data_IF_931487802895
#
_entry.id   IF_931487802895
#
_cell.length_a   1.000
_cell.length_b   1.000
_cell.length_c   1.000
_cell.angle_alpha   90.00
_cell.angle_beta   90.00
_cell.angle_gamma   90.00
#
_symmetry.space_group_name_H-M   'P 1'
#
loop_
_entity.id
_entity.type
_entity.pdbx_description
1 polymer ?
#
# COMPACT_ATOMS: atom_id res chain seq x y z
N UNK A 1 -43.92 -15.96 7.30
CA UNK A 1 -42.71 -15.55 6.45
C UNK A 1 -42.60 -14.31 6.08
N UNK A 2 -42.00 -13.45 6.83
CA UNK A 2 -41.97 -12.14 6.94
C UNK A 2 -40.69 -11.58 5.84
N UNK A 3 -41.73 -11.05 4.90
CA UNK A 3 -40.73 -10.22 3.69
C UNK A 3 -39.97 -9.10 3.68
N UNK A 4 -38.65 -9.16 4.64
CA UNK A 4 -37.59 -8.06 4.24
C UNK A 4 -38.24 -7.23 3.45
N UNK A 5 -38.38 -6.20 3.81
CA UNK A 5 -38.46 -4.63 3.14
C UNK A 5 -37.48 -4.41 2.33
N UNK A 6 -37.10 -4.53 0.72
CA UNK A 6 -36.07 -3.95 0.59
C UNK A 6 -36.24 -2.70 0.32
N UNK A 7 -34.83 -1.67 1.37
CA UNK A 7 -34.90 -0.12 1.37
C UNK A 7 -33.97 0.09 0.31
N UNK A 8 -34.58 0.27 -1.07
CA UNK A 8 -33.96 0.95 -2.23
C UNK A 8 -33.59 2.08 -1.97
N UNK A 9 -32.88 3.09 -2.80
CA UNK A 9 -32.39 4.61 -2.74
C UNK A 9 -33.83 5.42 -3.56
N UNK A 10 -34.26 4.15 -4.47
CA UNK A 10 -35.85 4.48 -5.35
C UNK A 10 -37.15 5.00 -4.32
N UNK A 11 -37.63 3.97 -3.04
CA UNK A 11 -38.41 3.87 -2.73
C UNK A 11 -38.16 5.60 -1.62
N UNK A 12 -36.95 5.22 -1.19
CA UNK A 12 -36.39 6.65 -0.38
C UNK A 12 -36.98 7.23 -0.99
N UNK A 13 -36.39 8.19 -2.17
CA UNK A 13 -36.51 8.90 -2.72
C UNK A 13 -38.05 9.45 -3.25
N UNK A 14 -39.12 8.48 -3.29
CA UNK A 14 -40.32 8.51 -3.43
C UNK A 14 -41.31 9.02 -2.10
N UNK A 15 -40.57 8.42 -0.81
CA UNK A 15 -41.43 8.56 0.49
C UNK A 15 -40.99 10.26 0.21
N UNK A 16 -39.47 10.82 0.17
CA UNK A 16 -39.17 12.23 0.41
C UNK A 16 -39.90 13.17 -0.16
N UNK A 17 -40.71 13.01 -1.67
CA UNK A 17 -40.81 13.71 -2.36
C UNK A 17 -43.06 13.76 -2.03
N UNK A 18 -43.11 12.45 -1.52
CA UNK A 18 -44.49 12.34 -0.80
C UNK A 18 -44.41 13.21 0.06
N UNK A 19 -43.91 13.32 1.35
CA UNK A 19 -43.76 14.30 2.16
C UNK A 19 -43.95 16.37 1.87
N UNK A 20 -43.86 15.67 0.30
CA UNK A 20 -43.63 17.37 0.40
C UNK A 20 -44.74 18.37 -0.51
N UNK A 21 -45.89 17.24 -0.38
CA UNK A 21 -47.21 17.42 -1.20
C UNK A 21 -47.60 17.08 -0.55
N UNK A 22 -48.46 17.65 0.92
CA UNK A 22 -49.48 17.15 2.04
C UNK A 22 -49.19 17.65 3.38
N UNK A 23 -49.79 18.16 3.57
CA UNK A 23 -50.09 18.99 4.62
C UNK A 23 -51.18 20.48 4.91
N UNK A 24 -50.62 21.58 4.17
CA UNK A 24 -51.25 22.85 4.49
C UNK A 24 -51.95 23.72 3.33
N UNK A 25 -52.00 22.92 2.26
CA UNK A 25 -52.53 23.73 1.09
C UNK A 25 -54.24 23.75 0.97
N UNK A 26 -54.70 23.47 2.28
CA UNK A 26 -56.40 23.32 1.71
C UNK A 26 -56.74 24.60 3.05
N UNK A 27 -56.17 26.15 3.36
CA UNK A 27 -57.09 26.65 3.58
C UNK A 27 -56.04 28.10 3.09
N UNK A 28 -56.40 28.94 2.73
CA UNK A 28 -56.90 30.14 2.62
C UNK A 28 -56.87 30.78 1.55
N UNK A 29 -58.41 31.58 1.50
CA UNK A 29 -58.36 32.93 -0.11
C UNK A 29 -57.37 33.85 0.46
N UNK A 30 -56.49 34.01 -0.05
CA UNK A 30 -55.44 35.23 -0.85
C UNK A 30 -55.79 35.88 -2.00
N UNK A 31 -56.01 37.45 -1.66
CA UNK A 31 -56.02 37.78 -2.83
C UNK A 31 -55.05 38.40 -4.00
N UNK A 32 -54.99 38.20 -5.02
CA UNK A 32 -54.40 38.26 -6.40
C UNK A 32 -53.69 39.35 -6.30
N UNK A 33 -52.84 40.07 -5.24
CA UNK A 33 -52.10 41.24 -5.36
C UNK A 33 -50.69 40.80 -6.57
N UNK A 34 -50.52 41.61 -7.38
CA UNK A 34 -49.03 41.82 -8.63
C UNK A 34 -48.00 41.63 -7.26
N UNK A 35 -47.50 40.80 -6.55
CA UNK A 35 -46.47 40.97 -5.98
C UNK A 35 -44.98 41.29 -7.27
N UNK A 36 -44.75 42.29 -7.67
CA UNK A 36 -43.60 43.31 -8.39
C UNK A 36 -42.41 42.70 -7.57
N UNK A 37 -42.17 41.23 -7.55
CA UNK A 37 -41.21 40.67 -7.19
C UNK A 37 -39.59 41.23 -7.72
N UNK A 38 -38.63 41.89 -7.20
CA UNK A 38 -37.10 42.24 -7.74
C UNK A 38 -36.44 40.41 -8.29
N UNK A 39 -36.31 41.33 -9.64
CA UNK A 39 -35.57 39.84 -10.41
C UNK A 39 -34.24 39.41 -9.42
N UNK A 40 -34.43 38.56 -8.58
CA UNK A 40 -32.94 37.96 -7.90
C UNK A 40 -32.19 37.37 -8.98
N UNK A 41 -30.93 37.90 -8.55
CA UNK A 41 -30.10 37.48 -9.63
C UNK A 41 -29.53 36.02 -9.81
N UNK A 42 -30.33 35.60 -8.64
CA UNK A 42 -29.91 33.64 -9.05
C UNK A 42 -30.87 33.08 -9.75
N UNK A 43 -32.24 34.18 -10.33
CA UNK A 43 -33.14 33.16 -11.14
C UNK A 43 -32.96 32.93 -12.45
N UNK A 44 -31.79 33.23 -12.92
CA UNK A 44 -31.09 32.62 -13.68
C UNK A 44 -31.06 30.72 -13.53
N UNK A 45 -31.68 30.28 -14.53
CA UNK A 45 -31.39 28.52 -14.64
C UNK A 45 -29.50 28.37 -14.30
N UNK A 46 -29.00 27.52 -13.03
CA UNK A 46 -27.63 27.82 -12.50
C UNK A 46 -26.70 27.19 -14.26
N UNK A 47 -26.04 28.29 -14.61
CA UNK A 47 -25.43 27.71 -15.82
C UNK A 47 -24.24 26.80 -15.57
N UNK A 48 -23.94 25.90 -15.72
CA UNK A 48 -23.01 24.70 -15.59
C UNK A 48 -21.54 25.60 -15.83
N UNK A 49 -21.21 25.62 -15.11
CA UNK A 49 -19.57 25.82 -14.64
C UNK A 49 -18.48 25.63 -15.69
N UNK A 50 -19.02 23.86 -15.86
CA UNK A 50 -18.07 23.16 -16.71
C UNK A 50 -19.03 22.50 -17.43
N UNK A 51 -18.11 22.12 -18.72
CA UNK A 51 -18.37 21.39 -19.89
C UNK A 51 -18.71 19.86 -19.47
N UNK A 52 -19.39 19.07 -20.06
CA UNK A 52 -19.81 17.47 -19.56
C UNK A 52 -18.13 17.05 -20.28
N UNK A 53 -17.10 17.29 -20.97
CA UNK A 53 -15.87 17.02 -21.85
C UNK A 53 -15.22 17.52 -20.50
N UNK A 54 -14.92 18.62 -20.01
CA UNK A 54 -14.33 19.39 -19.26
C UNK A 54 -14.53 18.58 -17.65
N UNK A 55 -16.08 18.52 -17.22
CA UNK A 55 -15.63 17.00 -16.09
C UNK A 55 -15.57 15.81 -15.82
N UNK A 56 -15.08 15.56 -17.18
CA UNK A 56 -14.33 13.91 -17.66
C UNK A 56 -12.69 14.03 -17.64
N UNK A 57 -12.49 14.99 -17.87
CA UNK A 57 -11.08 15.53 -18.81
C UNK A 57 -10.58 16.31 -16.84
N UNK A 58 -11.02 16.84 -15.71
CA UNK A 58 -11.00 16.86 -14.16
C UNK A 58 -10.59 15.72 -14.17
N UNK A 59 -12.23 14.64 -13.72
CA UNK A 59 -12.49 13.15 -13.16
C UNK A 59 -10.66 12.59 -13.30
N UNK A 60 -10.28 12.45 -14.75
CA UNK A 60 -9.31 12.24 -15.15
C UNK A 60 -7.74 12.18 -14.59
N UNK A 61 -7.70 13.40 -14.52
CA UNK A 61 -6.67 14.55 -13.90
C UNK A 61 -6.45 13.77 -12.60
N UNK A 62 -7.92 14.15 -11.88
CA UNK A 62 -7.76 14.05 -10.77
C UNK A 62 -7.20 12.38 -9.79
N UNK A 63 -7.77 11.41 -11.13
CA UNK A 63 -7.04 10.08 -11.13
C UNK A 63 -5.97 10.02 -11.22
N UNK A 64 -5.40 10.35 -12.40
CA UNK A 64 -3.81 10.64 -12.85
C UNK A 64 -3.28 11.45 -11.50
N UNK A 65 -3.66 12.55 -11.10
CA UNK A 65 -2.86 13.06 -9.51
C UNK A 65 -2.58 12.31 -8.53
N UNK A 66 -3.36 11.84 -8.30
CA UNK A 66 -3.73 10.64 -7.15
C UNK A 66 -3.20 9.25 -7.04
N UNK A 67 -3.02 8.51 -8.27
CA UNK A 67 -2.31 7.46 -8.45
C UNK A 67 -0.47 8.24 -8.46
N UNK A 68 0.08 9.22 -9.66
CA UNK A 68 1.38 10.35 -9.03
C UNK A 68 1.61 10.06 -7.65
N UNK A 69 0.88 10.55 -6.41
CA UNK A 69 0.93 10.77 -5.32
C UNK A 69 1.08 9.94 -4.88
N UNK A 70 0.90 8.28 -4.86
CA UNK A 70 0.97 7.06 -4.68
C UNK A 70 1.96 6.21 -5.06
N UNK A 71 2.53 6.95 -6.02
CA UNK A 71 3.93 6.14 -6.42
C UNK A 71 5.29 6.94 -5.55
N UNK A 72 4.58 8.85 -4.93
CA UNK A 72 5.66 9.23 -4.73
C UNK A 72 5.91 8.75 -2.81
N UNK A 73 5.24 8.27 -2.90
CA UNK A 73 4.60 8.31 -1.09
C UNK A 73 5.00 6.38 -0.64
N UNK A 74 6.10 6.42 -1.25
CA UNK A 74 6.66 4.96 -1.19
C UNK A 74 7.33 4.44 0.25
N UNK A 75 6.23 4.61 1.21
CA UNK A 75 6.14 3.84 2.63
C UNK A 75 5.57 2.89 3.34
N UNK A 76 6.40 1.45 3.10
CA UNK A 76 5.92 0.39 2.83
C UNK A 76 4.73 -0.34 3.87
N UNK A 77 3.91 0.70 4.69
CA UNK A 77 2.84 -0.12 5.54
C UNK A 77 1.31 0.40 5.39
N UNK A 78 1.55 1.51 4.54
CA UNK A 78 0.22 2.10 4.64
C UNK A 78 -0.30 2.40 3.71
N UNK A 79 0.41 2.18 2.48
CA UNK A 79 -0.11 2.30 0.86
C UNK A 79 -1.07 1.21 0.47
N UNK A 80 -1.39 0.12 1.45
CA UNK A 80 -2.39 -1.35 0.49
C UNK A 80 -3.35 -0.52 -0.05
N UNK A 81 -4.21 0.42 1.07
CA UNK A 81 -5.44 0.96 0.95
C UNK A 81 -5.84 2.41 0.94
N UNK A 82 -4.66 3.45 0.78
CA UNK A 82 -4.94 4.96 0.28
C UNK A 82 -5.42 4.73 -1.06
N UNK A 83 -6.09 5.43 -1.63
CA UNK A 83 -6.56 5.78 -2.51
C UNK A 83 -7.93 4.28 -3.41
N UNK A 84 -7.70 3.23 -2.46
CA UNK A 84 -8.96 2.64 -2.38
C UNK A 84 -10.53 2.91 -1.82
N UNK A 85 -11.85 2.58 -2.33
CA UNK A 85 -12.84 3.39 -2.13
C UNK A 85 -13.11 2.08 -0.58
N UNK A 86 -13.69 2.22 0.19
CA UNK A 86 -14.22 1.63 1.85
C UNK A 86 -14.81 0.06 1.33
N UNK A 87 -15.86 0.03 0.07
CA UNK A 87 -16.21 -0.84 -0.28
C UNK A 87 -15.55 -2.02 -0.94
N UNK A 88 -14.47 -1.72 -1.84
CA UNK A 88 -13.69 -2.16 -2.30
C UNK A 88 -12.46 -3.14 -1.05
N UNK A 89 -12.38 -2.42 -0.08
CA UNK A 89 -10.89 -2.61 0.64
C UNK A 89 -12.70 -3.80 1.22
N UNK A 90 -13.80 -3.55 1.82
CA UNK A 90 -14.30 -4.99 2.18
C UNK A 90 -14.66 -5.94 1.25
N UNK A 91 -14.83 -6.06 0.61
CA UNK A 91 -14.61 -6.96 -0.35
C UNK A 91 -13.11 -7.72 -0.52
N UNK A 92 -12.22 -7.39 -0.77
CA UNK A 92 -10.64 -7.83 -0.73
C UNK A 92 -10.89 -8.32 0.93
N UNK A 93 -11.43 -7.66 2.17
CA UNK A 93 -10.91 -8.45 3.17
C UNK A 93 -12.12 -9.35 2.99
N UNK A 94 -13.23 -9.35 2.43
CA UNK A 94 -14.23 -11.23 2.72
C UNK A 94 -13.77 -11.99 1.52
N UNK A 95 -12.75 -11.62 0.65
CA UNK A 95 -12.46 -12.46 -0.24
C UNK A 95 -11.13 -13.10 0.68
N UNK A 96 -10.78 -12.99 0.89
CA UNK A 96 -9.51 -13.06 2.05
C UNK A 96 -9.80 -13.69 3.44
N UNK A 97 -10.69 -13.57 3.73
CA UNK A 97 -11.53 -14.63 4.91
C UNK A 97 -12.19 -15.71 5.00
N UNK A 98 -12.44 -15.54 3.23
CA UNK A 98 -13.44 -16.84 2.61
C UNK A 98 -12.04 -17.85 2.10
N UNK A 99 -11.20 -17.22 1.73
CA UNK A 99 -10.14 -17.88 1.42
C UNK A 99 -9.16 -18.70 2.34
N UNK A 100 -9.06 -17.78 3.51
CA UNK A 100 -8.55 -18.46 5.12
C UNK A 100 -9.17 -19.42 5.51
N UNK A 101 -10.53 -19.53 5.46
CA UNK A 101 -11.91 -20.20 5.88
C UNK A 101 -11.57 -21.71 5.68
N UNK A 102 -11.45 -22.28 6.88
CA UNK A 102 -11.30 -24.23 6.74
C UNK A 102 -12.19 -24.14 5.42
N UNK A 103 -11.30 -24.68 4.41
CA UNK A 103 -12.16 -25.95 3.28
C UNK A 103 -11.13 -27.20 3.17
N UNK A 104 -12.34 -27.85 3.87
CA UNK A 104 -11.77 -29.32 4.26
C UNK A 104 -11.37 -30.19 2.58
N UNK A 105 -11.91 -29.78 1.36
CA UNK A 105 -11.68 -29.89 0.03
C UNK A 105 -10.35 -29.67 -0.54
N UNK A 106 -9.79 -28.30 0.06
CA UNK A 106 -7.95 -28.03 -0.29
C UNK A 106 -7.63 -28.66 0.52
N UNK A 107 -7.68 -29.26 1.72
CA UNK A 107 -6.79 -29.99 2.74
C UNK A 107 -6.48 -31.30 1.96
N UNK A 108 -7.59 -32.12 0.80
CA UNK A 108 -7.80 -33.31 0.39
C UNK A 108 -6.95 -32.62 -0.80
N UNK A 109 -7.21 -32.29 -1.49
CA UNK A 109 -5.92 -31.89 -2.86
C UNK A 109 -4.50 -31.28 -2.50
N UNK A 110 -4.37 -30.52 -1.04
CA UNK A 110 -3.17 -30.52 -0.70
C UNK A 110 -2.32 -31.70 -0.30
N UNK A 111 -3.28 -32.29 0.73
CA UNK A 111 -2.44 -33.70 0.70
C UNK A 111 -2.21 -34.51 -0.50
N UNK A 112 -3.23 -34.63 -1.52
CA UNK A 112 -2.91 -35.09 -2.70
C UNK A 112 -1.70 -34.51 -3.52
N UNK A 113 -1.11 -33.35 -3.74
CA UNK A 113 -0.15 -32.37 -4.05
C UNK A 113 1.19 -32.98 -3.13
N UNK A 114 1.15 -33.00 -1.85
CA UNK A 114 2.37 -33.34 -1.26
C UNK A 114 2.75 -34.65 -1.46
N UNK A 115 1.77 -36.13 -1.80
CA UNK A 115 2.74 -37.41 -2.25
C UNK A 115 2.97 -37.37 -2.98
N UNK A 116 2.83 -36.23 -4.55
CA UNK A 116 3.58 -36.29 -5.77
C UNK A 116 4.78 -35.65 -5.14
N UNK A 117 5.09 -34.65 -3.84
CA UNK A 117 6.02 -33.72 -3.61
C UNK A 117 7.37 -34.72 -2.69
N UNK A 118 6.18 -35.67 -2.37
CA UNK A 118 7.11 -36.54 -1.20
C UNK A 118 7.95 -37.57 -1.82
N UNK A 119 7.89 -37.82 -3.99
CA UNK A 119 8.88 -38.62 -4.32
C UNK A 119 9.88 -37.53 -4.49
N UNK A 120 10.01 -36.41 -4.32
CA UNK A 120 10.98 -35.46 -4.72
C UNK A 120 12.03 -35.24 -3.57
N UNK A 121 11.53 -35.05 -2.86
CA UNK A 121 12.16 -35.00 -1.09
C UNK A 121 12.70 -36.06 -0.11
N UNK A 122 12.24 -37.34 -1.09
CA UNK A 122 13.15 -38.64 -0.74
C UNK A 122 14.18 -38.94 -1.35
N UNK A 123 14.13 -38.21 -2.60
CA UNK A 123 15.32 -37.97 -4.06
C UNK A 123 16.55 -36.91 -3.12
N UNK A 124 15.82 -36.09 -2.57
CA UNK A 124 16.94 -35.09 -2.05
C UNK A 124 17.37 -35.41 -0.49
N UNK A 125 17.18 -35.98 0.01
CA UNK A 125 17.45 -36.68 1.23
C UNK A 125 18.44 -37.41 1.45
N UNK A 126 18.76 -38.47 0.43
CA UNK A 126 19.81 -39.47 0.40
C UNK A 126 21.03 -38.33 0.14
N UNK A 127 21.28 -37.45 0.01
CA UNK A 127 22.12 -36.80 -0.18
C UNK A 127 23.08 -35.79 1.00
N UNK A 128 22.37 -35.71 2.28
CA UNK A 128 23.05 -35.12 3.08
C UNK A 128 23.38 -36.37 4.39
N UNK A 129 24.63 -35.84 4.64
CA UNK A 129 25.34 -37.08 5.65
C UNK A 129 24.78 -36.23 6.69
N UNK A 130 24.72 -37.53 7.89
CA UNK A 130 24.28 -38.26 9.09
C UNK A 130 24.85 -38.03 9.92
N UNK A 131 24.61 -36.18 9.98
CA UNK A 131 25.33 -35.41 11.61
C UNK A 131 24.04 -34.53 12.04
N UNK A 132 22.87 -34.26 11.50
CA UNK A 132 21.97 -33.28 11.91
C UNK A 132 20.77 -33.86 12.12
N UNK A 133 20.33 -35.20 13.24
CA UNK A 133 19.06 -35.50 13.71
C UNK A 133 18.39 -34.57 14.62
N UNK A 134 17.57 -33.86 14.24
CA UNK A 134 16.74 -33.21 15.24
C UNK A 134 15.90 -33.98 15.76
N UNK A 135 16.03 -34.08 17.08
CA UNK A 135 14.79 -35.00 17.58
C UNK A 135 13.99 -33.76 18.29
N UNK A 136 12.69 -34.07 17.67
CA UNK A 136 11.50 -33.20 17.86
C UNK A 136 10.85 -33.53 19.31
N UNK A 137 12.00 -33.46 20.72
CA UNK A 137 11.55 -33.16 21.30
C UNK A 137 10.58 -32.07 22.35
N UNK A 138 9.56 -31.82 22.54
CA UNK A 138 8.57 -30.72 22.90
C UNK A 138 8.86 -30.27 23.90
N UNK A 139 10.56 -29.66 24.31
CA UNK A 139 10.44 -29.29 25.44
C UNK A 139 11.26 -27.61 25.02
N UNK A 140 9.85 -27.24 25.77
CA UNK A 140 10.28 -25.59 25.46
C UNK A 140 11.33 -25.16 26.23
N UNK A 141 12.66 -24.44 25.65
CA UNK A 141 13.86 -23.99 26.29
C UNK A 141 13.27 -22.29 26.06
N UNK A 142 13.30 -22.10 27.44
CA UNK A 142 13.87 -20.47 27.54
C UNK A 142 15.20 -20.37 27.36
N UNK A 143 15.05 -19.22 26.18
CA UNK A 143 16.38 -18.67 25.70
C UNK A 143 16.82 -17.24 26.60
N UNK A 144 17.73 -17.17 27.24
CA UNK A 144 17.84 -15.55 27.35
C UNK A 144 18.92 -14.97 26.23
N UNK A 145 18.04 -13.73 26.27
CA UNK A 145 18.14 -13.19 24.51
C UNK A 145 19.62 -12.52 24.80
N UNK A 146 20.15 -12.54 25.48
CA UNK A 146 21.67 -12.23 25.56
C UNK A 146 23.14 -12.81 24.88
N UNK A 147 22.69 -13.76 23.86
CA UNK A 147 23.54 -14.02 22.89
C UNK A 147 23.18 -14.51 21.96
N UNK A 148 22.45 -13.41 21.20
CA UNK A 148 22.52 -13.81 19.26
C UNK A 148 23.83 -13.22 19.34
N UNK A 149 24.42 -14.41 19.28
CA UNK A 149 26.05 -14.24 18.56
C UNK A 149 25.73 -13.34 17.01
N UNK A 150 27.06 -12.33 17.21
CA UNK A 150 26.93 -11.53 15.63
C UNK A 150 27.06 -12.54 14.64
N UNK A 151 26.33 -12.56 13.68
CA UNK A 151 26.40 -13.41 12.40
C UNK A 151 27.60 -12.71 11.86
N UNK A 152 28.55 -13.28 11.31
CA UNK A 152 29.19 -12.77 10.75
C UNK A 152 29.06 -11.98 9.47
N UNK A 153 29.40 -10.95 9.23
CA UNK A 153 28.70 -10.66 7.84
C UNK A 153 28.40 -10.81 6.89
N UNK A 154 28.15 -11.18 6.00
CA UNK A 154 28.11 -11.82 4.50
C UNK A 154 29.01 -11.00 4.01
N UNK A 155 29.88 -11.44 2.95
CA UNK A 155 31.07 -10.61 2.00
C UNK A 155 29.82 -10.20 1.05
N UNK A 156 29.88 -8.57 1.28
CA UNK A 156 28.61 -7.79 0.60
C UNK A 156 27.47 -6.89 1.60
N UNK A 157 27.69 -7.53 3.01
CA UNK A 157 26.47 -6.90 3.71
C UNK A 157 27.24 -5.57 4.71
N UNK A 158 26.41 -4.31 3.35
CA UNK A 158 27.15 -3.28 4.46
C UNK A 158 26.56 -2.61 5.85
N UNK A 159 26.91 -3.05 7.01
CA UNK A 159 26.83 -2.87 8.24
C UNK A 159 26.84 -1.70 8.05
N UNK A 160 24.89 -0.91 8.40
CA UNK A 160 24.51 0.38 8.58
C UNK A 160 24.62 0.49 10.06
N UNK A 161 25.59 1.68 10.32
CA UNK A 161 25.39 2.03 11.81
C UNK A 161 24.07 2.95 12.25
N UNK A 162 24.11 2.73 13.71
CA UNK A 162 23.06 3.83 14.06
C UNK A 162 23.51 4.93 14.24
N UNK A 163 22.28 5.83 13.72
CA UNK A 163 22.00 7.40 13.47
C UNK A 163 23.33 7.73 12.02
N UNK A 164 23.36 7.12 11.06
CA UNK A 164 23.56 7.31 9.99
C UNK A 164 22.46 7.95 9.29
N UNK A 165 22.98 8.74 8.18
CA UNK A 165 21.88 9.80 7.42
C UNK A 165 21.38 8.01 6.43
N UNK A 166 19.77 8.47 6.65
CA UNK A 166 19.15 6.90 5.70
C UNK A 166 18.18 7.63 4.30
N UNK A 167 18.62 6.84 3.19
CA UNK A 167 17.98 7.23 2.03
C UNK A 167 16.57 7.16 1.85
N UNK A 168 15.98 6.62 2.63
CA UNK A 168 14.65 6.57 3.16
C UNK A 168 14.23 7.85 3.50
N UNK A 169 14.71 8.93 4.47
CA UNK A 169 14.08 9.68 4.57
C UNK A 169 14.66 11.27 3.85
N UNK A 170 14.00 12.09 3.00
CA UNK A 170 14.49 13.02 2.67
C UNK A 170 15.34 14.17 2.48
N UNK A 171 15.49 14.28 4.22
CA UNK A 171 16.74 14.90 5.38
C UNK A 171 17.90 13.87 4.94
N UNK A 172 18.17 12.61 5.05
CA UNK A 172 18.75 11.74 5.53
C UNK A 172 19.20 12.02 3.71
N UNK A 173 18.54 11.58 2.97
CA UNK A 173 19.03 11.38 1.11
C UNK A 173 19.60 12.71 1.13
N UNK A 174 19.44 13.82 1.19
CA UNK A 174 20.09 15.02 0.79
C UNK A 174 21.31 15.36 1.62
N UNK A 175 21.49 14.99 2.86
CA UNK A 175 22.90 14.43 3.59
C UNK A 175 23.82 13.38 2.72
N UNK A 176 23.54 12.34 2.44
CA UNK A 176 23.86 11.35 1.64
C UNK A 176 24.57 11.87 0.07
N UNK A 177 23.45 12.61 -0.68
CA UNK A 177 23.69 13.31 -1.82
C UNK A 177 25.18 14.55 -1.61
N UNK A 178 25.10 15.06 -0.76
CA UNK A 178 26.18 15.95 -0.43
C UNK A 178 27.51 15.41 -0.03
N UNK A 179 27.31 14.28 0.92
CA UNK A 179 28.81 13.56 1.33
C UNK A 179 29.11 12.51 0.15
N UNK A 180 28.23 11.77 -0.75
CA UNK A 180 28.53 11.10 -2.06
C UNK A 180 29.43 12.35 -3.03
N UNK A 181 28.63 13.53 -3.17
CA UNK A 181 29.74 14.59 -4.40
C UNK A 181 30.77 14.80 -3.62
N UNK A 182 31.00 15.35 -2.25
CA UNK A 182 32.10 15.41 -1.87
C UNK A 182 33.76 14.85 -2.24
N UNK A 183 32.97 12.93 -1.33
CA UNK A 183 34.04 12.12 -1.75
C UNK A 183 33.81 11.57 -3.51
N UNK A 184 33.13 11.84 -4.38
CA UNK A 184 33.11 11.56 -6.09
C UNK A 184 34.57 12.83 -5.95
N UNK A 185 34.37 14.07 -5.60
CA UNK A 185 35.39 15.11 -5.59
C UNK A 185 36.74 14.74 -5.66
N UNK A 186 36.94 14.12 -4.03
CA UNK A 186 37.78 13.90 -3.61
C UNK A 186 38.72 12.42 -4.42
N UNK A 187 38.12 11.89 -4.86
CA UNK A 187 38.49 10.86 -6.04
C UNK A 187 38.88 11.24 -7.14
N UNK A 188 38.47 12.21 -7.09
CA UNK A 188 38.78 12.85 -9.22
C UNK A 188 40.13 13.63 -9.01
N UNK A 189 39.89 13.91 -7.66
CA UNK A 189 41.17 14.83 -7.24
C UNK A 189 42.61 13.75 -7.32
N UNK A 190 42.34 12.46 -6.60
CA UNK A 190 43.41 11.81 -6.18
C UNK A 190 44.57 11.41 -7.77
N UNK A 191 45.66 11.73 -7.44
CA UNK A 191 46.32 11.16 -8.80
C UNK A 191 46.56 9.66 -8.68
N UNK A 192 46.39 9.17 -8.10
CA UNK A 192 46.36 7.47 -7.91
C UNK A 192 45.52 7.04 -8.75
N UNK A 193 44.49 7.46 -8.41
CA UNK A 193 43.15 7.05 -9.26
C UNK A 193 43.15 7.73 -10.90
N UNK A 194 43.66 8.43 -11.06
CA UNK A 194 44.02 9.34 -12.35
C UNK A 194 44.96 8.53 -13.04
N UNK A 195 46.02 7.65 -12.80
CA UNK A 195 46.92 7.27 -12.81
C UNK A 195 46.30 5.60 -13.36
N UNK A 196 45.83 4.99 -12.09
CA UNK A 196 45.23 3.57 -12.35
C UNK A 196 43.96 3.41 -11.71
N UNK A 197 43.07 3.69 -12.11
CA UNK A 197 41.31 3.47 -10.69
C UNK A 197 41.64 2.23 -10.76
N UNK A 198 41.76 0.98 -11.38
CA UNK A 198 41.62 -0.17 -10.51
C UNK A 198 42.43 -0.59 -9.95
N UNK A 199 43.21 -0.25 -9.42
CA UNK A 199 44.58 -0.64 -9.03
C UNK A 199 43.89 0.19 -7.29
N UNK A 200 43.75 1.47 -7.55
CA UNK A 200 43.33 2.15 -5.90
C UNK A 200 42.15 1.75 -5.67
N UNK A 201 41.11 1.37 -7.00
CA UNK A 201 39.73 0.47 -6.12
C UNK A 201 39.90 -0.75 -5.75
N UNK A 202 41.15 -1.61 -6.04
CA UNK A 202 41.48 -3.27 -5.22
C UNK A 202 42.19 -2.50 -3.61
N UNK A 203 42.59 -1.80 -3.63
CA UNK A 203 43.36 -1.27 -2.48
C UNK A 203 42.51 -0.86 -1.30
N UNK A 204 41.58 -0.07 -1.76
CA UNK A 204 40.65 0.58 -1.06
C UNK A 204 39.40 -0.49 -0.80
N UNK A 205 39.05 -1.42 -1.27
CA UNK A 205 38.40 -2.63 -1.05
C UNK A 205 39.37 -4.00 -0.09
N UNK A 206 40.42 -3.35 -0.22
CA UNK A 206 41.39 -4.40 0.76
C UNK A 206 41.59 -3.90 1.65
N UNK A 207 41.04 -2.73 2.40
CA UNK A 207 41.34 -1.69 3.51
C UNK A 207 40.29 -1.64 4.21
N UNK A 208 38.92 -1.71 3.66
CA UNK A 208 37.20 -2.28 3.90
C UNK A 208 37.38 -3.57 4.57
N UNK A 209 38.00 -4.64 3.63
CA UNK A 209 37.92 -5.94 4.72
C UNK A 209 38.65 -6.36 6.08
N UNK A 210 39.68 -5.34 6.07
CA UNK A 210 40.28 -5.03 7.70
C UNK A 210 39.15 -4.61 8.48
#
# INVERSE_FOLDING_TARGET
>A
MVAKKRNTLRGKASARNSQKIGADAANDGIVDEKYELESDPRAFLHQPKETKKEKLLNRQNTFLSNLKVKSTLGDGMSANFDGISKSSIRRRKRKLREELKPRMQDLLTSLEQEKDLQGIIDNTSKNINDDDVIDMDSKIRFVDTNEIRSKKAEPGSIRIKKNQPNIRNQKGAKALAANETARFNQVLTNQEFQKNPFSALREVIKLQKQ
#
